data_IF_369735824578
#
_entry.id   IF_369735824578
#
_cell.length_a   1.000
_cell.length_b   1.000
_cell.length_c   1.000
_cell.angle_alpha   90.00
_cell.angle_beta   90.00
_cell.angle_gamma   90.00
#
_symmetry.space_group_name_H-M   'P 1'
#
loop_
_entity.id
_entity.type
_entity.pdbx_description
1 polymer ?
#
# COMPACT_ATOMS: atom_id res chain seq x y z
N UNK A 1 -55.48 -40.30 57.11
CA UNK A 1 -55.13 -38.97 57.04
C UNK A 1 -53.89 -38.14 56.63
N UNK A 2 -53.97 -37.48 56.00
CA UNK A 2 -52.92 -36.04 55.27
C UNK A 2 -51.91 -36.58 54.63
N UNK A 3 -51.30 -35.83 53.44
CA UNK A 3 -51.83 -34.69 53.00
C UNK A 3 -51.13 -34.29 51.54
N UNK A 4 -51.42 -34.00 50.65
CA UNK A 4 -50.38 -32.74 49.58
C UNK A 4 -49.65 -33.39 48.22
N UNK A 5 -49.58 -33.09 47.65
CA UNK A 5 -49.54 -31.85 46.85
C UNK A 5 -49.19 -32.55 45.22
N UNK A 6 -50.42 -32.61 44.68
CA UNK A 6 -50.41 -32.43 43.13
C UNK A 6 -49.76 -31.06 42.43
N UNK A 7 -49.05 -30.99 42.09
CA UNK A 7 -48.63 -29.48 41.43
C UNK A 7 -47.89 -30.02 39.71
N UNK A 8 -49.02 -30.48 39.27
CA UNK A 8 -49.14 -30.44 38.14
C UNK A 8 -49.44 -29.08 37.74
N UNK A 9 -48.58 -27.75 37.38
CA UNK A 9 -48.42 -26.46 36.96
C UNK A 9 -49.08 -26.88 36.16
N UNK A 10 -50.08 -26.69 35.64
CA UNK A 10 -50.74 -26.39 34.11
C UNK A 10 -50.35 -25.35 33.49
N UNK A 11 -49.12 -25.34 33.09
CA UNK A 11 -48.56 -24.12 32.07
C UNK A 11 -49.31 -23.95 30.98
N UNK A 12 -51.11 -23.38 31.13
CA UNK A 12 -51.90 -22.91 30.46
C UNK A 12 -51.29 -22.07 29.98
N UNK A 13 -50.11 -21.71 29.08
CA UNK A 13 -49.09 -20.67 28.10
C UNK A 13 -50.47 -20.27 27.28
N UNK A 14 -51.36 -19.24 27.35
CA UNK A 14 -52.30 -19.10 26.24
C UNK A 14 -51.82 -18.95 24.85
N UNK A 15 -52.11 -19.73 23.93
CA UNK A 15 -51.49 -19.81 22.48
C UNK A 15 -51.58 -18.84 21.68
N UNK A 16 -52.50 -17.51 22.16
CA UNK A 16 -52.39 -16.18 21.45
C UNK A 16 -51.29 -15.30 21.83
N UNK A 17 -50.61 -15.91 22.99
CA UNK A 17 -49.76 -14.82 23.94
C UNK A 17 -48.69 -15.41 23.51
N UNK A 18 -47.83 -16.21 22.88
CA UNK A 18 -47.03 -16.93 21.97
C UNK A 18 -46.75 -16.43 20.86
N UNK A 19 -47.93 -16.51 20.05
CA UNK A 19 -47.97 -15.82 19.35
C UNK A 19 -47.80 -14.51 18.45
N UNK A 20 -48.42 -14.07 19.81
CA UNK A 20 -47.97 -12.50 19.19
C UNK A 20 -46.57 -12.06 19.94
N UNK A 21 -45.76 -12.62 20.90
CA UNK A 21 -44.02 -12.58 21.20
C UNK A 21 -43.40 -13.45 19.87
N UNK A 22 -43.59 -14.23 18.82
CA UNK A 22 -42.66 -14.47 17.78
C UNK A 22 -43.21 -13.48 16.96
N UNK A 23 -44.49 -12.88 16.69
CA UNK A 23 -45.08 -11.56 15.58
C UNK A 23 -43.68 -10.42 16.05
N UNK A 24 -43.75 -9.95 17.20
CA UNK A 24 -42.97 -9.19 17.66
C UNK A 24 -41.39 -8.95 17.29
N UNK A 25 -40.69 -10.76 17.56
CA UNK A 25 -39.54 -10.60 17.35
C UNK A 25 -39.26 -10.74 16.35
N UNK A 26 -40.38 -11.28 15.07
CA UNK A 26 -40.08 -11.39 13.86
C UNK A 26 -39.89 -9.90 13.13
N UNK A 27 -40.63 -9.02 13.98
CA UNK A 27 -40.31 -6.86 13.45
C UNK A 27 -39.10 -6.69 13.83
N UNK A 28 -38.61 -6.92 14.87
CA UNK A 28 -37.17 -6.51 15.64
C UNK A 28 -36.42 -7.19 15.01
N UNK A 29 -36.30 -8.63 14.41
CA UNK A 29 -35.51 -8.93 13.78
C UNK A 29 -35.02 -8.31 11.92
N UNK A 30 -36.41 -7.98 11.36
CA UNK A 30 -36.09 -7.70 10.39
C UNK A 30 -35.74 -6.03 10.23
N UNK A 31 -35.74 -5.32 11.20
CA UNK A 31 -35.82 -3.60 11.71
C UNK A 31 -34.41 -3.73 11.82
N UNK A 32 -34.06 -5.06 12.67
CA UNK A 32 -32.34 -5.02 13.15
C UNK A 32 -31.37 -4.90 11.98
N UNK A 33 -32.08 -6.03 10.89
CA UNK A 33 -31.70 -6.56 9.75
C UNK A 33 -31.13 -5.49 8.81
N UNK A 34 -32.12 -4.34 8.26
CA UNK A 34 -31.91 -2.96 7.60
C UNK A 34 -31.14 -2.23 8.14
N UNK A 35 -31.33 -1.87 9.43
CA UNK A 35 -30.79 -0.62 10.30
C UNK A 35 -28.77 -1.62 10.00
N UNK A 36 -28.50 -2.91 10.19
CA UNK A 36 -27.33 -3.51 9.82
C UNK A 36 -27.07 -3.16 8.57
N UNK A 37 -27.56 -3.00 7.56
CA UNK A 37 -27.41 -3.20 6.27
C UNK A 37 -27.12 -1.94 5.55
N UNK A 38 -27.85 -1.10 6.40
CA UNK A 38 -27.13 0.65 6.34
C UNK A 38 -26.62 1.33 6.43
N UNK A 39 -25.93 0.38 8.36
CA UNK A 39 -24.51 0.55 8.58
C UNK A 39 -23.48 0.13 7.62
N UNK A 40 -23.49 -0.91 7.74
CA UNK A 40 -22.12 -1.55 6.66
C UNK A 40 -22.40 -1.25 5.52
N UNK A 41 -22.98 -0.49 4.81
CA UNK A 41 -23.08 0.27 3.74
C UNK A 41 -22.08 1.83 3.92
N UNK A 42 -22.59 2.00 5.02
CA UNK A 42 -21.99 3.38 5.35
C UNK A 42 -20.38 3.09 5.64
N UNK A 43 -20.73 2.22 7.01
CA UNK A 43 -18.76 1.99 7.10
C UNK A 43 -17.73 1.35 6.03
N UNK A 44 -18.47 0.58 4.82
CA UNK A 44 -17.69 0.17 3.61
C UNK A 44 -17.54 1.70 2.48
N UNK A 45 -18.25 2.64 3.10
CA UNK A 45 -18.21 3.81 2.12
C UNK A 45 -16.90 4.59 2.73
N UNK A 46 -16.86 4.70 4.02
CA UNK A 46 -15.79 5.68 4.65
C UNK A 46 -14.57 4.57 5.07
N UNK A 47 -14.72 3.12 4.92
CA UNK A 47 -13.31 2.49 5.28
C UNK A 47 -12.72 2.90 3.54
N UNK A 48 -13.35 2.71 2.41
CA UNK A 48 -12.95 3.11 1.04
C UNK A 48 -12.55 4.73 0.52
N UNK A 49 -13.31 5.28 1.83
CA UNK A 49 -12.83 6.68 1.72
C UNK A 49 -11.51 7.28 2.39
N UNK A 50 -11.14 6.02 3.23
CA UNK A 50 -9.75 6.15 4.09
C UNK A 50 -8.55 5.63 3.34
N UNK A 51 -8.99 4.73 2.88
CA UNK A 51 -8.18 4.02 2.02
C UNK A 51 -8.13 4.97 0.54
N UNK A 52 -8.56 5.49 0.01
CA UNK A 52 -8.51 6.69 -1.11
C UNK A 52 -7.46 7.72 -0.49
N UNK A 53 -7.81 8.27 0.59
CA UNK A 53 -7.03 9.03 1.23
C UNK A 53 -5.62 8.80 1.73
N UNK A 54 -5.55 7.70 2.29
CA UNK A 54 -4.00 7.13 2.83
C UNK A 54 -3.06 6.68 1.56
N UNK A 55 -3.95 5.92 0.12
CA UNK A 55 -3.31 6.35 -0.96
C UNK A 55 -2.51 7.39 -1.58
N UNK A 56 -3.83 8.53 -1.78
CA UNK A 56 -3.29 9.81 -2.02
C UNK A 56 -2.45 10.28 -1.31
N UNK A 57 -2.12 10.13 -0.46
CA UNK A 57 -1.01 10.44 0.96
C UNK A 57 -0.22 9.79 0.74
N UNK A 58 0.03 8.60 0.87
CA UNK A 58 1.55 7.42 0.75
C UNK A 58 1.95 7.75 -0.71
N UNK A 59 1.54 8.48 -1.86
CA UNK A 59 2.12 8.44 -2.78
C UNK A 59 2.87 9.65 -3.35
N UNK A 60 4.52 9.57 -3.30
CA UNK A 60 4.95 10.80 -3.25
C UNK A 60 5.38 11.41 -4.79
N UNK A 61 4.67 10.28 -5.69
CA UNK A 61 4.69 10.64 -7.27
C UNK A 61 3.02 11.61 -7.69
N UNK A 62 1.79 11.61 -6.83
CA UNK A 62 1.27 12.49 -6.82
C UNK A 62 1.07 13.75 -6.40
N UNK A 63 1.40 13.13 -4.59
CA UNK A 63 1.69 14.81 -3.81
C UNK A 63 2.50 16.04 -3.77
N UNK A 64 3.58 15.60 -4.73
CA UNK A 64 4.49 16.47 -4.77
C UNK A 64 3.82 17.46 -6.10
N UNK A 65 3.50 18.79 -5.83
CA UNK A 65 3.27 19.73 -7.18
C UNK A 65 4.41 19.52 -7.78
N UNK A 66 4.37 18.69 -8.45
CA UNK A 66 5.69 18.27 -9.32
C UNK A 66 5.00 19.83 -10.82
N UNK A 67 6.12 20.87 -10.28
CA UNK A 67 6.25 21.72 -11.37
C UNK A 67 6.94 20.62 -12.77
N UNK A 68 6.43 20.62 -13.79
CA UNK A 68 7.00 19.84 -14.97
C UNK A 68 8.17 20.61 -15.60
N UNK A 69 8.31 21.89 -14.37
CA UNK A 69 9.58 22.71 -15.12
C UNK A 69 10.72 21.46 -14.82
N UNK A 70 11.32 21.23 -15.47
CA UNK A 70 12.96 20.49 -15.37
C UNK A 70 13.87 21.76 -15.03
N UNK A 71 13.97 22.19 -13.93
CA UNK A 71 15.03 22.84 -13.51
C UNK A 71 16.36 22.52 -13.87
N UNK A 72 16.86 23.87 -14.45
CA UNK A 72 18.05 23.91 -15.56
C UNK A 72 19.01 23.40 -14.53
N UNK A 73 19.67 22.58 -15.28
CA UNK A 73 20.57 21.73 -14.16
C UNK A 73 22.17 22.96 -14.23
N UNK A 74 23.43 22.80 -12.88
CA UNK A 74 23.86 23.80 -13.62
C UNK A 74 25.44 23.03 -14.22
N UNK A 75 25.07 22.12 -14.63
CA UNK A 75 25.66 21.51 -16.10
C UNK A 75 25.05 21.85 -17.05
N UNK A 76 24.05 22.68 -17.52
CA UNK A 76 23.47 23.06 -18.94
C UNK A 76 24.25 23.37 -19.82
N UNK A 77 24.90 24.47 -19.12
CA UNK A 77 25.69 25.36 -19.82
C UNK A 77 27.10 25.15 -20.30
N UNK A 78 27.30 23.89 -20.14
CA UNK A 78 28.55 23.20 -20.56
C UNK A 78 28.52 23.12 -22.48
N UNK A 79 29.58 24.11 -23.09
CA UNK A 79 29.45 23.81 -24.35
C UNK A 79 29.93 22.24 -24.68
N UNK A 80 30.29 21.46 -23.85
CA UNK A 80 30.93 19.93 -23.87
C UNK A 80 29.97 19.15 -23.09
N UNK A 81 29.16 18.05 -23.74
CA UNK A 81 28.66 17.16 -23.16
C UNK A 81 29.12 15.90 -23.25
N UNK A 82 29.55 14.54 -22.79
CA UNK A 82 29.56 13.29 -22.66
C UNK A 82 30.84 13.24 -23.38
N UNK A 83 32.04 13.63 -23.18
CA UNK A 83 33.21 13.83 -24.48
C UNK A 83 33.84 12.14 -24.22
N UNK A 84 33.59 11.14 -22.98
CA UNK A 84 33.84 10.06 -22.86
C UNK A 84 33.17 9.14 -22.35
N UNK A 85 31.85 9.42 -23.47
CA UNK A 85 30.76 8.37 -23.27
C UNK A 85 31.56 7.24 -24.53
N UNK A 86 31.67 6.45 -24.53
CA UNK A 86 31.31 5.13 -25.72
C UNK A 86 33.51 5.07 -25.49
N UNK A 87 34.10 5.67 -25.33
CA UNK A 87 35.43 5.24 -24.97
C UNK A 87 35.61 4.37 -24.55
N UNK A 88 36.89 3.03 -25.63
CA UNK A 88 37.23 2.11 -25.54
C UNK A 88 38.15 1.65 -24.30
N UNK A 89 37.67 0.94 -22.72
CA UNK A 89 38.86 0.91 -22.21
C UNK A 89 39.95 0.02 -22.62
N UNK A 90 40.96 0.64 -22.20
CA UNK A 90 41.99 0.25 -22.42
C UNK A 90 42.16 -2.09 -21.84
N UNK A 91 41.91 -2.54 -23.34
CA UNK A 91 42.38 -4.09 -22.52
C UNK A 91 43.43 -4.51 -21.80
N UNK A 92 43.49 -5.42 -20.93
CA UNK A 92 44.97 -5.99 -20.62
C UNK A 92 46.10 -6.51 -21.75
N UNK A 93 46.69 -6.18 -22.34
CA UNK A 93 47.84 -6.93 -22.87
C UNK A 93 48.72 -6.71 -22.39
N UNK A 94 49.89 -8.45 -23.12
CA UNK A 94 51.23 -8.10 -22.58
C UNK A 94 51.72 -8.20 -24.03
N UNK A 95 52.71 -7.05 -24.31
CA UNK A 95 53.74 -7.10 -25.50
C UNK A 95 55.05 -6.90 -24.85
N UNK A 96 55.48 -7.74 -25.45
CA UNK A 96 57.51 -8.10 -25.54
C UNK A 96 58.46 -7.10 -26.08
N UNK A 97 58.00 -6.04 -25.24
CA UNK A 97 58.83 -4.56 -26.07
C UNK A 97 59.29 -3.86 -24.48
N UNK A 98 60.31 -3.41 -24.25
CA UNK A 98 60.59 -2.70 -23.08
C UNK A 98 60.30 -1.09 -23.18
N UNK A 99 60.03 -0.88 -24.02
CA UNK A 99 59.70 0.70 -24.23
C UNK A 99 58.24 0.70 -24.79
N UNK A 100 57.98 0.34 -25.45
CA UNK A 100 56.04 0.50 -26.00
C UNK A 100 55.29 -0.38 -24.80
N UNK A 101 55.77 -0.80 -23.83
CA UNK A 101 54.98 -1.86 -23.08
C UNK A 101 54.21 -0.82 -22.14
N UNK A 102 52.74 -0.77 -21.96
CA UNK A 102 51.94 -0.09 -20.98
C UNK A 102 52.52 0.24 -19.74
N UNK A 103 53.62 -0.42 -18.82
CA UNK A 103 54.42 -0.30 -18.29
C UNK A 103 55.59 0.98 -18.13
N UNK A 104 55.67 0.83 -19.27
CA UNK A 104 56.73 2.03 -19.26
C UNK A 104 56.34 3.34 -19.98
N UNK A 105 55.57 3.38 -20.23
CA UNK A 105 54.48 4.27 -20.75
C UNK A 105 53.99 5.00 -19.45
N UNK A 106 53.38 4.12 -19.22
CA UNK A 106 52.90 4.96 -17.35
C UNK A 106 54.16 5.08 -16.32
N UNK A 107 55.15 4.56 -16.67
CA UNK A 107 56.56 5.29 -16.05
C UNK A 107 57.22 6.39 -16.44
N UNK A 108 57.29 7.02 -17.47
CA UNK A 108 57.08 8.14 -18.30
C UNK A 108 56.32 8.82 -17.48
N UNK A 109 54.71 8.82 -17.76
CA UNK A 109 53.95 9.79 -17.64
C UNK A 109 54.10 10.54 -15.90
N UNK A 110 54.93 9.06 -14.93
CA UNK A 110 54.49 9.28 -13.63
C UNK A 110 56.05 10.14 -13.42
N UNK A 111 57.13 9.92 -13.74
CA UNK A 111 58.31 10.07 -13.22
C UNK A 111 59.14 11.17 -14.26
N UNK A 112 58.93 11.79 -15.22
CA UNK A 112 58.89 12.59 -16.65
C UNK A 112 57.66 13.27 -16.87
N UNK A 113 57.91 14.47 -16.65
CA UNK A 113 56.82 15.40 -16.74
C UNK A 113 57.69 16.20 -17.92
#
# INVERSE_FOLDING_TARGET
MDAKSDDESDEDEDEDDMEALLAELGQIKKERADEKMRKERKQLEEDLKAKEAELLRGNPLINQPTSFNVKRRWDDDVVFKNQTRGETKAQKRFINDTIRNDFHRKFLHKYMK
#
